data_IF_278233307182
#
_entry.id   IF_278233307182
#
_cell.length_a   1.000
_cell.length_b   1.000
_cell.length_c   1.000
_cell.angle_alpha   90.00
_cell.angle_beta   90.00
_cell.angle_gamma   90.00
#
_symmetry.space_group_name_H-M   'P 1'
#
loop_
_entity.id
_entity.type
_entity.pdbx_description
1 polymer ?
#
# COMPACT_ATOMS: atom_id res chain seq x y z
N UNK A 1 35.03 -31.76 -19.53
CA UNK A 1 34.63 -31.17 -18.20
C UNK A 1 33.38 -31.16 -18.24
N UNK A 2 32.21 -32.20 -18.36
CA UNK A 2 30.90 -31.55 -18.31
C UNK A 2 31.12 -31.27 -16.46
N UNK A 3 30.29 -29.66 -16.30
CA UNK A 3 29.72 -29.30 -15.52
C UNK A 3 27.78 -29.58 -15.39
N UNK A 4 27.77 -31.24 -14.44
CA UNK A 4 26.02 -31.53 -14.01
C UNK A 4 26.45 -30.69 -12.77
N UNK A 5 25.13 -29.98 -12.89
CA UNK A 5 24.37 -28.69 -12.23
C UNK A 5 23.64 -29.86 -11.21
N UNK A 6 23.88 -30.41 -10.33
CA UNK A 6 23.22 -31.30 -9.70
C UNK A 6 22.14 -31.07 -8.71
N UNK A 7 20.95 -30.22 -9.53
CA UNK A 7 20.29 -29.57 -8.06
C UNK A 7 18.75 -28.96 -9.16
N UNK A 8 19.19 -29.72 -10.57
CA UNK A 8 17.66 -29.87 -10.92
C UNK A 8 17.06 -31.02 -10.67
N UNK A 9 16.47 -31.24 -9.57
CA UNK A 9 15.51 -32.34 -9.01
C UNK A 9 15.00 -33.06 -9.96
N UNK A 10 14.00 -32.09 -11.15
CA UNK A 10 13.41 -32.92 -11.69
C UNK A 10 13.72 -31.92 -13.26
N UNK A 11 13.81 -32.34 -14.60
CA UNK A 11 14.09 -31.49 -15.50
C UNK A 11 12.70 -31.05 -16.18
N UNK A 12 11.57 -31.69 -15.90
CA UNK A 12 9.89 -31.19 -16.28
C UNK A 12 9.57 -30.62 -15.53
N UNK A 13 9.92 -30.06 -14.23
CA UNK A 13 9.20 -29.34 -13.33
C UNK A 13 10.08 -27.91 -13.51
N UNK A 14 11.51 -27.54 -14.28
CA UNK A 14 11.95 -26.64 -14.34
C UNK A 14 11.15 -25.55 -15.68
N UNK A 15 11.02 -27.07 -16.61
CA UNK A 15 10.48 -26.42 -18.06
C UNK A 15 8.95 -25.85 -17.60
N UNK A 16 8.27 -26.69 -16.55
CA UNK A 16 7.53 -26.50 -16.39
C UNK A 16 7.19 -24.65 -15.51
N UNK A 17 8.10 -24.45 -14.74
CA UNK A 17 8.41 -23.54 -14.32
C UNK A 17 8.84 -22.35 -15.12
N UNK A 18 9.88 -22.70 -15.89
CA UNK A 18 9.80 -21.79 -16.97
C UNK A 18 8.98 -21.00 -18.35
N UNK A 19 8.03 -22.40 -18.59
CA UNK A 19 6.61 -21.86 -19.23
C UNK A 19 5.74 -20.95 -18.43
N UNK A 20 6.00 -20.97 -17.08
CA UNK A 20 5.10 -19.96 -15.74
C UNK A 20 5.58 -18.83 -16.21
N UNK A 21 6.47 -18.55 -15.82
CA UNK A 21 7.30 -17.52 -15.86
C UNK A 21 7.41 -17.22 -18.05
N UNK A 22 7.50 -17.61 -18.47
CA UNK A 22 7.17 -17.02 -19.87
C UNK A 22 5.95 -16.42 -20.23
N UNK A 23 4.86 -17.04 -19.72
CA UNK A 23 3.27 -16.61 -19.80
C UNK A 23 3.08 -15.36 -18.72
N UNK A 24 3.86 -15.31 -17.62
CA UNK A 24 3.97 -14.36 -16.63
C UNK A 24 4.76 -12.70 -17.70
N UNK A 25 5.57 -13.02 -18.30
CA UNK A 25 6.64 -12.03 -19.08
C UNK A 25 5.86 -11.93 -20.64
N UNK A 26 5.00 -12.55 -21.03
CA UNK A 26 4.43 -12.36 -22.57
C UNK A 26 2.93 -12.01 -22.24
N UNK A 27 2.49 -11.62 -20.92
CA UNK A 27 1.30 -11.22 -20.20
C UNK A 27 -0.19 -12.23 -21.26
N UNK A 28 0.51 -13.50 -21.54
CA UNK A 28 -0.43 -14.38 -22.19
C UNK A 28 -1.89 -14.28 -21.58
N UNK A 29 -1.96 -14.55 -20.15
CA UNK A 29 -3.73 -14.44 -19.68
C UNK A 29 -4.21 -12.59 -19.84
N UNK A 30 -3.83 -12.49 -20.02
CA UNK A 30 -4.05 -10.83 -20.69
C UNK A 30 -4.83 -10.77 -22.20
N UNK A 31 -4.23 -11.36 -22.99
CA UNK A 31 -4.57 -11.28 -24.64
C UNK A 31 -5.44 -12.74 -24.62
N UNK A 32 -5.28 -13.65 -23.84
CA UNK A 32 -6.12 -14.95 -23.77
C UNK A 32 -7.76 -14.61 -23.27
N UNK A 33 -7.66 -13.80 -22.50
CA UNK A 33 -9.24 -13.45 -21.67
C UNK A 33 -9.27 -11.71 -21.58
N UNK A 34 -9.51 -11.15 -22.59
CA UNK A 34 -9.83 -9.68 -22.70
C UNK A 34 -10.55 -9.21 -21.77
N UNK A 35 -10.63 -8.07 -21.03
CA UNK A 35 -10.93 -8.06 -19.96
C UNK A 35 -12.22 -6.61 -20.73
N UNK A 36 -13.62 -7.16 -20.36
CA UNK A 36 -14.14 -5.95 -20.71
C UNK A 36 -13.92 -4.30 -20.18
N UNK A 37 -13.67 -4.43 -19.09
CA UNK A 37 -13.23 -3.09 -18.32
C UNK A 37 -11.77 -3.02 -17.88
N UNK A 38 -10.93 -2.15 -17.59
CA UNK A 38 -9.50 -2.15 -17.52
C UNK A 38 -9.94 -1.81 -16.36
N UNK A 39 -9.26 -3.12 -15.43
CA UNK A 39 -9.82 -2.98 -13.55
C UNK A 39 -8.14 -3.02 -13.23
N UNK A 40 -7.71 -2.31 -12.44
CA UNK A 40 -6.25 -2.55 -11.82
C UNK A 40 -7.10 -2.75 -10.43
N UNK A 41 -6.07 -3.92 -9.58
CA UNK A 41 -6.51 -4.23 -8.10
C UNK A 41 -6.28 -2.74 -7.22
N UNK A 42 -5.32 -1.81 -7.34
CA UNK A 42 -6.07 -0.51 -6.26
C UNK A 42 -6.87 0.16 -6.83
N UNK A 43 -7.65 -0.18 -8.07
CA UNK A 43 -8.85 1.12 -8.57
C UNK A 43 -8.07 2.05 -9.18
N UNK A 44 -6.62 2.35 -8.79
CA UNK A 44 -6.52 3.44 -9.72
C UNK A 44 -6.18 3.46 -11.07
N UNK A 45 -6.40 4.40 -12.39
CA UNK A 45 -5.70 4.85 -13.12
C UNK A 45 -4.68 4.91 -13.56
N UNK A 46 -3.69 3.89 -14.74
CA UNK A 46 -2.16 3.98 -15.11
C UNK A 46 -1.51 5.36 -14.79
N UNK A 47 -2.08 6.78 -15.10
CA UNK A 47 -1.46 8.19 -14.67
C UNK A 47 -1.00 8.19 -13.34
N UNK A 48 -2.57 7.65 -12.72
CA UNK A 48 -2.56 8.01 -11.09
C UNK A 48 -1.57 6.99 -10.54
N UNK A 49 -1.03 5.32 -11.16
CA UNK A 49 -0.31 4.83 -10.45
C UNK A 49 1.17 5.54 -10.80
N UNK A 50 1.18 5.99 -12.08
CA UNK A 50 2.34 6.38 -12.78
C UNK A 50 2.89 7.68 -11.35
N UNK A 51 2.15 8.43 -11.69
CA UNK A 51 1.99 9.57 -10.56
C UNK A 51 2.75 9.54 -8.99
N UNK A 52 1.88 8.09 -8.32
CA UNK A 52 2.85 8.00 -7.49
C UNK A 52 3.61 7.14 -7.59
N UNK A 53 4.28 6.42 -8.40
CA UNK A 53 5.27 5.99 -8.33
C UNK A 53 6.34 6.74 -8.80
N UNK A 54 6.22 8.13 -9.23
CA UNK A 54 7.18 8.97 -10.20
C UNK A 54 7.67 9.28 -8.71
N UNK A 55 9.31 9.45 -8.89
CA UNK A 55 10.27 9.67 -7.78
C UNK A 55 9.93 11.45 -7.57
N UNK A 56 9.93 12.31 -9.05
CA UNK A 56 9.44 13.23 -8.66
C UNK A 56 8.84 13.99 -7.87
N UNK A 57 7.18 13.60 -7.35
CA UNK A 57 6.22 14.23 -6.82
C UNK A 57 6.55 13.04 -5.41
N UNK A 58 7.26 12.41 -5.07
CA UNK A 58 8.04 11.68 -3.74
C UNK A 58 8.14 11.99 -3.24
N UNK A 59 9.07 13.63 -3.05
CA UNK A 59 9.19 14.64 -1.93
C UNK A 59 8.69 15.00 -1.10
N UNK A 60 7.62 15.82 -2.35
CA UNK A 60 6.07 16.39 -2.27
C UNK A 60 5.57 15.81 -1.14
N UNK A 61 5.24 14.40 -1.54
CA UNK A 61 4.24 13.32 -1.09
C UNK A 61 4.40 13.10 0.79
N UNK A 62 5.85 12.92 0.45
CA UNK A 62 6.60 12.66 1.93
C UNK A 62 6.38 14.01 2.97
N UNK A 63 6.41 15.54 2.28
CA UNK A 63 6.37 16.72 3.21
C UNK A 63 4.88 17.14 3.63
N UNK A 64 4.32 16.71 2.57
CA UNK A 64 2.52 16.89 2.75
C UNK A 64 1.77 15.78 3.77
N UNK A 65 2.43 14.54 4.21
CA UNK A 65 2.01 13.42 4.87
C UNK A 65 2.82 13.99 6.42
N UNK A 66 3.86 14.16 6.43
CA UNK A 66 4.58 14.81 7.70
C UNK A 66 3.32 15.61 8.56
N UNK A 67 2.88 16.84 7.92
CA UNK A 67 2.09 17.50 7.85
C UNK A 67 0.33 17.20 8.27
N UNK A 68 0.02 16.18 7.77
CA UNK A 68 -0.96 15.38 7.92
C UNK A 68 -0.77 14.61 9.15
N UNK A 69 0.02 13.70 9.07
CA UNK A 69 0.45 12.70 10.36
C UNK A 69 0.18 13.61 11.59
N UNK A 70 1.45 14.89 12.03
CA UNK A 70 0.83 15.85 12.87
C UNK A 70 -0.35 15.98 13.30
N UNK A 71 -1.00 16.45 12.42
CA UNK A 71 -2.79 17.03 12.34
C UNK A 71 -3.54 16.06 13.02
N UNK A 72 -3.20 14.62 12.29
CA UNK A 72 -4.02 13.03 12.54
C UNK A 72 -3.34 12.83 14.35
N UNK A 73 -2.40 13.14 14.59
CA UNK A 73 -1.98 13.07 15.64
C UNK A 73 -2.45 13.64 16.89
N UNK A 74 -2.52 15.08 16.72
CA UNK A 74 -2.69 15.97 17.01
C UNK A 74 -4.70 16.07 17.49
N UNK A 75 -5.59 14.98 16.77
CA UNK A 75 -6.68 14.95 16.91
C UNK A 75 -6.96 13.55 18.02
N UNK A 76 -6.03 12.62 17.84
CA UNK A 76 -6.01 11.12 18.62
C UNK A 76 -5.24 11.38 19.88
N UNK A 77 -4.36 12.46 20.13
CA UNK A 77 -3.50 12.56 21.35
C UNK A 77 -4.59 12.28 22.51
N UNK A 78 -3.98 12.30 23.73
CA UNK A 78 -4.76 12.21 24.64
C UNK A 78 -5.13 13.49 25.26
N UNK A 79 -5.98 14.04 25.35
CA UNK A 79 -6.02 15.37 25.53
C UNK A 79 -5.63 15.48 27.55
N UNK A 80 -5.36 16.28 27.31
CA UNK A 80 -4.13 16.48 28.99
C UNK A 80 -5.19 16.19 29.87
N UNK A 81 -4.96 15.48 30.77
CA UNK A 81 -4.86 15.56 32.62
C UNK A 81 -5.55 16.29 32.94
N UNK A 82 -5.20 17.67 33.07
CA UNK A 82 -5.14 19.08 33.36
C UNK A 82 -6.99 19.25 32.60
N UNK A 83 -6.85 19.04 31.38
CA UNK A 83 -8.14 19.43 30.74
C UNK A 83 -9.57 19.02 31.01
N UNK A 84 -8.91 17.65 31.35
CA UNK A 84 -9.64 16.72 31.43
C UNK A 84 -10.32 16.52 32.59
N UNK A 85 -9.57 17.17 33.96
CA UNK A 85 -9.59 17.45 35.46
C UNK A 85 -10.74 18.88 35.37
N UNK A 86 -10.36 20.07 34.28
CA UNK A 86 -10.99 21.04 34.18
C UNK A 86 -12.20 21.17 33.47
N UNK A 87 -12.44 19.95 32.55
CA UNK A 87 -13.90 20.03 32.13
C UNK A 87 -14.71 19.08 33.36
N UNK A 88 -14.01 18.23 33.98
CA UNK A 88 -15.06 17.98 34.85
C UNK A 88 -15.07 18.74 35.87
N UNK A 89 -14.24 19.86 36.18
CA UNK A 89 -14.73 20.11 37.57
C UNK A 89 -15.95 21.62 37.07
N UNK A 90 -16.08 21.73 35.62
CA UNK A 90 -16.56 22.35 35.01
C UNK A 90 -18.16 21.97 35.20
N UNK A 91 -18.21 20.90 34.76
CA UNK A 91 -19.00 19.62 34.57
C UNK A 91 -20.15 19.43 36.10
N UNK A 92 -19.19 19.48 36.92
CA UNK A 92 -19.68 18.91 37.95
C UNK A 92 -20.00 20.25 39.15
N UNK A 93 -19.32 21.53 38.64
CA UNK A 93 -19.75 23.11 38.93
C UNK A 93 -21.47 23.82 38.73
N UNK A 94 -21.54 23.18 37.85
CA UNK A 94 -23.04 23.31 36.94
C UNK A 94 -23.97 23.03 37.84
N UNK A 95 -25.09 24.03 38.70
CA UNK A 95 -25.87 23.58 39.81
C UNK A 95 -27.43 22.77 38.77
N UNK A 96 -27.49 21.62 39.50
CA UNK A 96 -28.26 20.73 38.81
C UNK A 96 -29.77 21.61 39.17
N UNK A 97 -30.60 22.76 38.23
CA UNK A 97 -31.91 22.80 37.98
C UNK A 97 -32.76 21.76 37.86
#
# INVERSE_FOLDING_TARGET
>A
MPLLNQNIAEPEACDQMYESLARLHSNYYKHKYPRPRDTTFSGLSVEEYKLILSTDTLEEFKEMNKGMWKKLQEKFAPKSPEEKHKTWARVLSRPRT
#
